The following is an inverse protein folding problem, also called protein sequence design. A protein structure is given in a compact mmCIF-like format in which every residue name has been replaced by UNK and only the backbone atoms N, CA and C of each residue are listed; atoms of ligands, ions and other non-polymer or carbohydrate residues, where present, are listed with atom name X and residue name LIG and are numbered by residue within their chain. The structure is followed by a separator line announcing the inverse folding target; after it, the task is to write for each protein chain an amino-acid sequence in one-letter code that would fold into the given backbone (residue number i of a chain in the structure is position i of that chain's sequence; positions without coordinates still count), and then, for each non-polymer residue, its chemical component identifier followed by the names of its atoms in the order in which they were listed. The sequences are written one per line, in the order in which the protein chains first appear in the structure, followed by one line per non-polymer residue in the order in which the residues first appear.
data_IF_305340926573
#
_entry.id   IF_305340926573
#
_cell.length_a   1.000
_cell.length_b   1.000
_cell.length_c   1.000
_cell.angle_alpha   90.00
_cell.angle_beta   90.00
_cell.angle_gamma   90.00
#
_symmetry.space_group_name_H-M   'P 1'
#
loop_
_entity.id
_entity.type
_entity.pdbx_description
1 polymer ?
#
# COMPACT_ATOMS: atom_id res chain seq x y z
N UNK A 1 -68.35 46.00 -28.58
CA UNK A 1 -69.63 44.64 -29.22
C UNK A 1 -68.62 43.31 -29.33
N UNK A 2 -69.17 42.24 -28.93
CA UNK A 2 -68.88 40.83 -28.81
C UNK A 2 -67.63 40.51 -28.11
N UNK A 3 -67.58 39.43 -27.33
CA UNK A 3 -68.02 38.53 -26.62
C UNK A 3 -66.71 37.42 -25.97
N UNK A 4 -66.79 37.67 -24.78
CA UNK A 4 -66.12 36.35 -23.59
C UNK A 4 -66.57 35.17 -24.16
N UNK A 5 -65.69 34.33 -24.13
CA UNK A 5 -65.63 32.92 -23.26
C UNK A 5 -64.75 33.07 -22.57
N UNK A 6 -64.36 32.93 -20.93
CA UNK A 6 -64.96 31.18 -20.29
C UNK A 6 -64.16 30.31 -20.41
N UNK A 7 -63.52 29.97 -20.40
CA UNK A 7 -63.31 28.39 -19.73
C UNK A 7 -62.33 28.09 -18.64
N UNK A 8 -62.88 27.92 -17.75
CA UNK A 8 -62.60 27.31 -16.27
C UNK A 8 -62.25 26.28 -16.42
N UNK A 9 -61.09 25.22 -16.30
CA UNK A 9 -61.09 24.01 -16.08
C UNK A 9 -59.78 23.98 -14.48
N UNK A 10 -60.11 24.13 -13.54
CA UNK A 10 -59.47 23.39 -12.52
C UNK A 10 -59.31 22.30 -12.12
N UNK A 11 -57.85 21.25 -12.10
CA UNK A 11 -58.12 20.49 -12.33
C UNK A 11 -56.76 19.91 -11.67
N UNK A 12 -57.09 19.81 -10.42
CA UNK A 12 -55.80 19.11 -9.39
C UNK A 12 -55.56 17.59 -9.52
N UNK A 13 -54.22 17.39 -9.37
CA UNK A 13 -53.66 15.96 -8.81
C UNK A 13 -51.98 16.21 -8.78
N UNK A 14 -51.76 16.45 -7.58
CA UNK A 14 -50.42 15.98 -6.82
C UNK A 14 -50.49 14.49 -7.32
N UNK A 15 -48.95 14.11 -8.33
CA UNK A 15 -48.63 12.90 -8.37
C UNK A 15 -46.90 12.61 -7.87
N UNK A 16 -46.50 12.16 -7.18
CA UNK A 16 -45.29 12.01 -6.22
C UNK A 16 -43.82 11.89 -7.12
N UNK A 17 -42.55 12.63 -7.30
CA UNK A 17 -41.50 12.41 -7.60
C UNK A 17 -41.12 11.18 -6.34
N UNK A 18 -41.32 9.58 -6.91
CA UNK A 18 -40.38 9.28 -6.63
C UNK A 18 -38.79 8.75 -6.47
N UNK A 19 -38.28 9.47 -5.20
CA UNK A 19 -36.90 9.61 -6.12
C UNK A 19 -35.93 8.32 -5.17
N UNK A 20 -35.93 7.13 -6.44
CA UNK A 20 -35.04 5.82 -6.32
C UNK A 20 -33.77 6.37 -5.53
N UNK A 21 -33.32 6.46 -4.78
CA UNK A 21 -31.86 6.47 -3.97
C UNK A 21 -31.65 5.00 -4.22
N UNK A 22 -30.89 4.87 -5.43
CA UNK A 22 -30.17 3.01 -5.53
C UNK A 22 -28.71 3.38 -4.93
N UNK A 23 -28.42 2.45 -4.10
CA UNK A 23 -27.14 2.19 -3.31
C UNK A 23 -26.01 2.31 -3.91
N UNK A 24 -25.03 3.25 -4.03
CA UNK A 24 -23.62 3.34 -4.13
C UNK A 24 -22.62 2.32 -3.18
N UNK A 25 -22.87 1.35 -3.49
CA UNK A 25 -22.10 0.35 -2.86
C UNK A 25 -20.74 -0.32 -2.98
N UNK A 26 -19.88 0.80 -3.70
CA UNK A 26 -18.83 -0.71 -4.38
C UNK A 26 -17.50 0.39 -3.97
N UNK A 27 -17.60 1.65 -3.48
CA UNK A 27 -16.83 2.80 -3.02
C UNK A 27 -16.22 2.49 -1.53
N UNK A 28 -16.65 1.58 -0.57
CA UNK A 28 -16.00 1.01 0.59
C UNK A 28 -15.16 0.09 0.55
N UNK A 29 -14.62 -0.54 -0.34
CA UNK A 29 -13.77 -1.74 -0.65
C UNK A 29 -12.52 -0.71 -0.69
N UNK A 30 -12.88 -0.55 -1.77
CA UNK A 30 -11.73 0.45 -2.43
C UNK A 30 -11.08 1.18 -1.58
N UNK A 31 -11.43 1.90 -0.89
CA UNK A 31 -11.11 2.67 0.55
C UNK A 31 -10.69 2.10 1.98
N UNK A 32 -10.75 0.73 2.10
CA UNK A 32 -10.67 0.20 3.15
C UNK A 32 -9.24 -0.02 2.72
N UNK A 33 -9.09 -0.80 1.38
CA UNK A 33 -7.81 -1.27 0.84
C UNK A 33 -6.86 0.22 0.79
N UNK A 34 -7.17 0.48 0.34
CA UNK A 34 -6.30 2.09 0.40
C UNK A 34 -5.47 2.19 1.37
N UNK A 35 -6.62 2.26 2.54
CA UNK A 35 -6.01 2.35 4.27
C UNK A 35 -5.65 1.48 4.80
N UNK A 36 -5.64 0.27 4.41
CA UNK A 36 -4.79 -0.61 4.86
C UNK A 36 -2.93 -0.68 4.05
N UNK A 37 -2.82 -0.28 2.83
CA UNK A 37 -2.02 -0.41 2.28
C UNK A 37 -1.38 1.32 2.79
N UNK A 38 -1.59 2.12 2.91
CA UNK A 38 -0.74 3.31 3.63
C UNK A 38 -0.42 3.00 5.07
N UNK A 39 -1.23 2.26 6.03
CA UNK A 39 -0.92 1.61 7.16
C UNK A 39 0.38 1.20 6.99
N UNK A 40 0.48 0.03 5.94
CA UNK A 40 1.53 -0.99 5.84
C UNK A 40 2.68 0.18 4.80
N UNK A 41 2.87 1.06 4.55
CA UNK A 41 3.74 1.80 3.93
C UNK A 41 4.21 2.75 5.06
N UNK A 42 3.52 3.28 5.80
CA UNK A 42 4.55 3.84 6.71
C UNK A 42 4.96 2.72 8.25
N UNK A 43 4.82 1.87 8.49
CA UNK A 43 5.34 0.86 8.75
C UNK A 43 6.22 0.82 8.33
N UNK A 44 6.59 0.36 6.70
CA UNK A 44 7.64 0.13 6.41
C UNK A 44 8.49 1.35 6.51
N UNK A 45 7.99 2.38 6.17
CA UNK A 45 8.43 3.69 6.77
C UNK A 45 9.39 3.60 7.66
N UNK A 46 8.69 3.44 8.67
CA UNK A 46 9.41 3.55 10.17
C UNK A 46 10.55 3.06 10.40
N UNK A 47 10.48 1.47 9.93
CA UNK A 47 11.76 0.53 10.04
C UNK A 47 12.72 1.02 9.08
N UNK A 48 12.44 1.47 7.98
CA UNK A 48 13.28 2.16 6.88
C UNK A 48 14.06 3.55 7.65
N UNK A 49 13.37 3.98 8.39
CA UNK A 49 14.02 5.40 8.81
C UNK A 49 14.94 5.04 10.08
N UNK A 50 14.79 4.14 10.98
CA UNK A 50 15.49 3.64 12.06
C UNK A 50 16.74 2.84 11.11
N UNK A 51 16.75 2.45 10.10
CA UNK A 51 17.88 1.76 9.37
C UNK A 51 18.50 2.67 9.17
N UNK A 52 18.23 3.90 8.01
CA UNK A 52 18.38 5.15 7.63
C UNK A 52 19.40 5.73 8.89
N UNK A 53 18.92 5.41 10.24
CA UNK A 53 19.71 6.01 11.43
C UNK A 53 20.90 5.48 11.34
N UNK A 54 20.74 4.13 11.79
CA UNK A 54 21.71 3.48 11.50
C UNK A 54 22.79 2.97 11.11
N UNK A 55 22.63 3.39 9.80
CA UNK A 55 23.66 3.45 8.62
C UNK A 55 24.14 4.68 8.27
N UNK A 56 23.76 5.76 9.03
CA UNK A 56 24.16 6.83 8.03
C UNK A 56 24.04 7.23 6.75
N UNK A 57 22.87 6.46 6.05
CA UNK A 57 22.59 6.83 4.27
C UNK A 57 21.40 6.79 4.34
N UNK A 58 20.73 7.75 3.54
CA UNK A 58 19.54 7.80 2.90
C UNK A 58 19.20 6.69 1.76
N UNK A 59 18.01 6.52 1.47
CA UNK A 59 17.29 5.40 0.66
C UNK A 59 15.65 5.57 0.78
N UNK A 60 15.17 5.79 -0.56
CA UNK A 60 13.90 5.29 -0.38
C UNK A 60 13.66 4.12 -0.38
N UNK A 61 12.16 3.68 0.44
CA UNK A 61 11.58 2.89 0.26
C UNK A 61 10.25 2.46 0.06
N UNK A 62 9.87 1.47 -0.58
CA UNK A 62 8.56 1.35 -1.04
C UNK A 62 7.81 -0.30 -1.26
N UNK A 63 6.53 -0.38 -1.20
CA UNK A 63 6.26 -1.67 -1.23
C UNK A 63 5.26 -1.93 -2.84
N UNK A 64 5.70 -3.04 -3.25
CA UNK A 64 5.20 -3.38 -4.76
C UNK A 64 4.02 -3.77 -4.94
N UNK A 65 2.47 -3.17 -4.05
CA UNK A 65 1.60 -3.34 -4.11
C UNK A 65 0.95 -4.59 -5.46
N UNK A 66 1.77 -4.14 -6.28
CA UNK A 66 1.30 -5.31 -7.86
C UNK A 66 1.67 -6.61 -7.20
N UNK A 67 3.27 -6.74 -7.10
CA UNK A 67 3.89 -8.11 -6.71
C UNK A 67 2.47 -8.89 -5.08
N UNK A 68 2.32 -8.05 -4.54
CA UNK A 68 1.45 -8.61 -3.34
C UNK A 68 -0.29 -8.49 -3.65
N UNK A 69 -0.72 -8.84 -4.55
CA UNK A 69 -2.50 -8.50 -4.96
C UNK A 69 -2.97 -9.90 -4.08
N UNK A 70 -2.04 -10.81 -4.02
CA UNK A 70 -2.76 -12.14 -3.34
C UNK A 70 -2.28 -11.97 -1.98
N UNK A 71 -1.93 -11.17 -1.74
CA UNK A 71 -1.79 -11.42 0.25
C UNK A 71 -2.25 -11.41 0.95
N UNK A 72 -2.11 -12.49 2.17
CA UNK A 72 -3.31 -13.12 3.11
C UNK A 72 -3.70 -12.13 4.12
N UNK A 73 -4.98 -11.70 3.87
CA UNK A 73 -5.94 -10.95 4.21
C UNK A 73 -5.60 -11.42 6.11
N UNK A 74 -5.27 -10.01 6.74
CA UNK A 74 -4.65 -9.66 7.91
C UNK A 74 -3.38 -10.34 8.02
N UNK A 75 -2.50 -10.58 7.43
CA UNK A 75 -0.55 -10.62 7.29
C UNK A 75 -0.43 -8.95 7.08
N UNK A 76 0.56 -8.61 7.53
CA UNK A 76 1.71 -7.30 7.50
C UNK A 76 2.85 -7.71 6.40
N UNK A 77 2.56 -7.36 5.51
CA UNK A 77 3.94 -7.29 4.24
C UNK A 77 4.85 -6.42 4.97
N UNK A 78 4.90 -5.64 5.29
CA UNK A 78 5.69 -4.62 6.10
C UNK A 78 6.75 -5.31 7.07
N UNK A 79 5.51 -6.49 7.99
CA UNK A 79 6.09 -6.86 8.97
C UNK A 79 7.21 -8.26 8.29
N UNK A 80 6.96 -8.62 7.02
CA UNK A 80 7.68 -10.01 6.61
C UNK A 80 8.48 -9.34 5.44
N UNK A 81 8.92 -8.01 5.43
CA UNK A 81 10.20 -7.08 4.75
C UNK A 81 11.12 -6.89 5.85
N UNK A 82 10.37 -6.54 7.38
CA UNK A 82 11.41 -6.07 8.43
C UNK A 82 12.94 -7.02 8.84
N UNK A 83 12.95 -7.99 8.67
CA UNK A 83 14.11 -8.89 9.03
C UNK A 83 14.86 -8.65 8.06
N UNK A 84 14.69 -8.03 6.55
CA UNK A 84 15.47 -7.82 5.89
C UNK A 84 15.95 -6.06 5.66
N UNK A 85 15.33 -5.41 6.21
CA UNK A 85 15.75 -4.13 6.54
C UNK A 85 16.53 -4.29 7.91
N UNK A 86 16.70 -5.05 8.82
CA UNK A 86 17.45 -5.74 9.94
C UNK A 86 18.84 -5.91 9.82
N UNK A 87 18.65 -6.98 8.46
CA UNK A 87 19.94 -7.16 7.71
C UNK A 87 20.60 -6.33 7.41
N UNK A 88 19.74 -5.15 6.95
CA UNK A 88 20.89 -4.17 6.04
C UNK A 88 21.30 -3.20 7.74
N UNK A 89 20.24 -2.95 8.13
CA UNK A 89 21.07 -2.68 10.00
C UNK A 89 22.51 -3.69 10.31
N UNK A 90 22.06 -4.50 10.45
CA UNK A 90 23.01 -5.40 10.90
C UNK A 90 24.57 -5.70 10.10
N UNK A 91 24.36 -5.28 8.68
CA UNK A 91 25.92 -5.03 7.99
C UNK A 91 26.13 -3.64 8.16
N UNK A 92 25.47 -2.92 8.40
CA UNK A 92 26.01 -1.05 8.69
C UNK A 92 26.47 -1.62 10.04
N UNK A 93 26.08 -1.94 10.97
CA UNK A 93 26.90 -2.07 12.35
C UNK A 93 27.85 -2.82 12.51
N UNK A 94 28.11 -3.84 11.76
CA UNK A 94 29.36 -4.15 11.63
C UNK A 94 30.70 -3.67 10.73
N UNK A 95 30.31 -2.24 10.74
CA UNK A 95 31.15 -1.14 9.57
C UNK A 95 31.12 -1.41 8.05
N UNK A 96 29.85 -2.63 7.77
CA UNK A 96 29.87 -2.35 6.32
C UNK A 96 29.20 -1.24 5.59
N UNK A 97 29.43 -1.14 4.38
CA UNK A 97 28.76 0.06 3.88
C UNK A 97 27.77 -0.28 2.32
N UNK A 98 27.11 -0.65 2.91
CA UNK A 98 26.28 -1.44 1.46
C UNK A 98 25.46 -0.30 0.77
N UNK A 99 25.45 -0.66 -0.27
CA UNK A 99 25.56 1.01 -1.83
C UNK A 99 24.02 0.09 -2.00
N UNK A 100 22.95 0.73 -0.49
CA UNK A 100 21.77 0.43 -1.26
C UNK A 100 21.14 2.16 -0.87
N UNK A 101 19.93 2.24 -2.63
CA UNK A 101 19.69 3.93 -2.73
C UNK A 101 17.94 3.86 -2.52
N UNK A 102 17.74 2.17 -2.67
CA UNK A 102 16.10 2.02 -2.89
C UNK A 102 15.79 0.44 -1.94
N UNK A 103 15.04 0.79 -1.39
CA UNK A 103 15.04 -0.83 -0.84
C UNK A 103 12.89 -1.24 -1.48
N UNK A 104 12.81 -2.05 -1.91
CA UNK A 104 11.48 -2.66 -1.97
C UNK A 104 11.42 -3.86 -1.68
N UNK A 105 9.81 -3.87 -1.11
CA UNK A 105 8.95 -4.85 -0.51
C UNK A 105 8.28 -5.42 -0.90
N UNK A 106 8.74 -6.54 -1.80
CA UNK A 106 7.37 -7.03 -2.64
C UNK A 106 6.74 -8.35 -1.90
N UNK A 107 5.73 -8.80 -2.36
CA UNK A 107 4.88 -9.87 -2.01
C UNK A 107 4.97 -11.40 -2.93
N UNK A 108 6.22 -11.42 -3.71
CA UNK A 108 6.63 -12.68 -4.38
C UNK A 108 7.04 -13.81 -4.56
N UNK A 109 7.70 -13.88 -2.98
CA UNK A 109 8.41 -14.89 -2.56
C UNK A 109 9.69 -15.34 -3.41
N UNK A 110 10.13 -14.20 -3.90
CA UNK A 110 11.74 -14.30 -4.88
C UNK A 110 12.69 -14.00 -4.19
N UNK A 111 12.47 -13.84 -2.86
CA UNK A 111 13.73 -13.48 -1.53
C UNK A 111 14.78 -12.26 -2.25
N UNK A 112 15.71 -12.52 -1.67
CA UNK A 112 16.80 -10.90 -1.85
C UNK A 112 17.16 -11.10 -2.91
N UNK A 113 17.65 -9.96 -3.37
CA UNK A 113 18.37 -9.61 -4.42
C UNK A 113 18.79 -7.93 -4.37
N UNK A 114 19.80 -8.02 -4.52
CA UNK A 114 20.73 -6.53 -4.83
C UNK A 114 21.35 -5.93 -6.14
N UNK A 115 20.66 -4.82 -7.01
CA UNK A 115 20.96 -4.62 -8.32
C UNK A 115 21.20 -3.63 -8.67
N UNK A 116 21.89 -2.39 -9.18
CA UNK A 116 22.81 -1.56 -9.10
C UNK A 116 22.00 -0.50 -8.25
N UNK A 117 22.55 -0.93 -6.99
CA UNK A 117 22.21 0.02 -5.45
C UNK A 117 20.46 -0.27 -5.06
N UNK A 118 19.63 -1.17 -6.03
CA UNK A 118 18.08 -1.43 -5.46
C UNK A 118 18.16 -2.76 -4.66
N UNK A 119 18.30 -2.76 -3.42
CA UNK A 119 18.07 -4.17 -2.92
C UNK A 119 16.16 -4.32 -2.69
N UNK A 120 15.83 -5.77 -3.19
CA UNK A 120 14.42 -5.95 -3.31
C UNK A 120 14.24 -7.34 -2.30
N UNK A 121 13.69 -7.32 -1.76
CA UNK A 121 12.94 -8.51 -1.02
C UNK A 121 11.81 -8.90 -1.40
N UNK A 122 11.32 -10.32 -2.11
CA UNK A 122 10.49 -10.80 -2.01
C UNK A 122 9.78 -11.79 -1.36
N UNK A 123 9.02 -10.90 -0.06
CA UNK A 123 8.55 -11.64 1.03
C UNK A 123 7.78 -12.56 0.42
N UNK A 124 7.34 -13.71 1.72
CA UNK A 124 6.44 -14.62 1.53
C UNK A 124 5.59 -14.61 3.18
N UNK A 125 4.37 -14.61 3.36
CA UNK A 125 3.28 -14.33 4.51
C UNK A 125 4.36 -15.06 5.62
N UNK A 126 4.52 -14.84 6.62
CA UNK A 126 5.41 -15.40 7.81
C UNK A 126 6.80 -15.78 7.65
N UNK A 127 7.97 -15.16 6.93
CA UNK A 127 8.91 -15.13 6.50
C UNK A 127 9.44 -13.57 7.25
N UNK A 128 10.59 -13.42 7.67
CA UNK A 128 11.40 -12.23 8.01
C UNK A 128 12.38 -11.57 6.95
N UNK A 129 12.66 -12.33 5.82
CA UNK A 129 13.80 -12.24 5.07
C UNK A 129 15.24 -11.66 5.44
N UNK A 130 15.59 -12.03 6.77
CA UNK A 130 16.82 -11.66 7.16
C UNK A 130 17.82 -12.50 6.86
N UNK A 131 18.16 -13.87 6.70
CA UNK A 131 18.85 -14.66 6.77
C UNK A 131 19.28 -14.98 5.14
N UNK A 132 18.90 -14.08 3.94
CA UNK A 132 18.75 -14.21 2.24
C UNK A 132 18.92 -12.71 2.37
N UNK A 133 18.76 -11.55 2.62
CA UNK A 133 19.12 -10.43 2.86
C UNK A 133 20.98 -10.38 3.19
N UNK A 134 21.28 -11.06 4.11
CA UNK A 134 22.02 -10.99 4.66
C UNK A 134 23.23 -11.60 3.93
N UNK A 135 22.70 -12.88 3.17
CA UNK A 135 23.53 -13.66 1.89
C UNK A 135 23.89 -12.46 0.74
N UNK A 136 22.92 -11.92 0.62
CA UNK A 136 23.15 -10.96 -0.66
C UNK A 136 23.85 -9.59 -0.26
N UNK A 137 24.13 -9.11 0.94
CA UNK A 137 24.67 -7.86 1.69
C UNK A 137 26.41 -8.38 1.52
N UNK A 138 26.53 -9.37 1.74
CA UNK A 138 27.90 -10.11 2.07
C UNK A 138 28.69 -10.97 0.61
N UNK A 139 28.00 -10.48 -0.33
CA UNK A 139 28.73 -11.21 -1.98
C UNK A 139 29.33 -9.57 -2.38
#
# INVERSE_FOLDING_TARGET
MRITPKNRFLGAAAAGLVMFCTPLSANSQSLKEARAQETEERALEREASFTRSVCGMNFDVVIDWRSAANWPDGASIAESCDGALGALEAACRRGGAPRVSRFVCAGDGSGASLRGGTLRYGASPGDNGFSETRAVLND
#
